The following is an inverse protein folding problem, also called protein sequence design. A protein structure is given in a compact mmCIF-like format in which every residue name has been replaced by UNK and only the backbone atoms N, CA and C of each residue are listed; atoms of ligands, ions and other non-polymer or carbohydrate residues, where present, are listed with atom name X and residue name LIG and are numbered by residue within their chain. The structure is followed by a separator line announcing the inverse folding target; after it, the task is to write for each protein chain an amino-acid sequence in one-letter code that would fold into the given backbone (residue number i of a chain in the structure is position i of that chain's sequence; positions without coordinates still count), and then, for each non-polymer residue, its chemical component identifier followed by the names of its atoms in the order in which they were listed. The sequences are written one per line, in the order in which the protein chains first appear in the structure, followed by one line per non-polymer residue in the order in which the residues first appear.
data_IF_688499004814
#
_entry.id   IF_688499004814
#
_cell.length_a   1.000
_cell.length_b   1.000
_cell.length_c   1.000
_cell.angle_alpha   90.00
_cell.angle_beta   90.00
_cell.angle_gamma   90.00
#
_symmetry.space_group_name_H-M   'P 1'
#
loop_
_entity.id
_entity.type
_entity.pdbx_description
1 polymer ?
#
# COMPACT_ATOMS: atom_id res chain seq x y z
N UNK A 1 7.06 17.47 30.24
CA UNK A 1 6.60 18.24 30.79
C UNK A 1 5.16 19.33 30.69
N UNK A 2 4.31 18.76 30.61
CA UNK A 2 3.10 19.83 30.36
C UNK A 2 3.18 21.23 30.74
N UNK A 3 2.84 22.49 29.54
CA UNK A 3 3.44 23.08 29.78
C UNK A 3 2.04 24.03 30.36
N UNK A 4 1.38 24.01 31.21
CA UNK A 4 0.05 24.89 31.95
C UNK A 4 -0.18 26.34 31.05
N UNK A 5 1.05 26.97 30.61
CA UNK A 5 0.74 28.20 30.01
C UNK A 5 0.93 28.41 28.83
N UNK A 6 0.94 26.96 27.89
CA UNK A 6 1.32 27.24 26.73
C UNK A 6 -0.09 27.95 26.18
N UNK A 7 -0.03 29.45 25.16
CA UNK A 7 -0.87 29.53 24.11
C UNK A 7 -1.01 29.41 23.05
N UNK A 8 -1.87 28.53 22.42
CA UNK A 8 -1.59 28.31 21.30
C UNK A 8 -1.09 29.02 19.91
N UNK A 9 -0.47 29.47 19.29
CA UNK A 9 0.04 30.02 18.13
C UNK A 9 -0.61 30.24 17.11
N UNK A 10 -0.67 30.72 16.55
CA UNK A 10 -1.68 31.39 15.21
C UNK A 10 -1.94 30.09 14.09
N UNK A 11 0.06 29.58 13.56
CA UNK A 11 -0.04 28.59 13.20
C UNK A 11 -0.83 26.87 13.46
N UNK A 12 -0.48 27.16 15.02
CA UNK A 12 -1.32 25.63 15.92
C UNK A 12 -2.55 25.89 15.86
N UNK A 13 -3.39 27.01 15.57
CA UNK A 13 -4.75 26.78 15.58
C UNK A 13 -5.57 26.75 14.55
N UNK A 14 -4.47 27.46 13.27
CA UNK A 14 -5.09 26.98 12.23
C UNK A 14 -4.64 25.71 11.53
N UNK A 15 -3.71 24.95 12.04
CA UNK A 15 -3.29 23.07 11.65
C UNK A 15 -4.44 22.23 12.53
N UNK A 16 -4.91 22.96 13.90
CA UNK A 16 -6.19 21.63 14.87
C UNK A 16 -7.45 22.20 13.90
N UNK A 17 -7.36 23.22 13.20
CA UNK A 17 -9.10 23.56 12.14
C UNK A 17 -8.50 22.78 10.76
N UNK A 18 -7.51 22.43 10.67
CA UNK A 18 -7.38 21.60 9.56
C UNK A 18 -7.25 19.91 9.61
N UNK A 19 -6.64 19.62 10.81
CA UNK A 19 -6.79 18.21 11.35
C UNK A 19 -7.88 17.75 11.64
N UNK A 20 -8.62 19.04 12.05
CA UNK A 20 -10.17 17.95 12.91
C UNK A 20 -10.83 18.09 11.53
N UNK A 21 -11.22 18.83 10.43
CA UNK A 21 -11.66 18.56 9.10
C UNK A 21 -11.37 17.68 8.60
N UNK A 22 -10.06 17.11 8.42
CA UNK A 22 -9.74 16.00 7.54
C UNK A 22 -9.86 14.47 8.08
N UNK A 23 -9.91 14.86 9.63
CA UNK A 23 -9.62 13.96 10.35
C UNK A 23 -11.57 13.09 10.67
N UNK A 24 -12.64 14.26 10.72
CA UNK A 24 -13.96 14.28 10.16
C UNK A 24 -14.84 13.32 8.81
N UNK A 25 -13.58 13.76 7.69
CA UNK A 25 -13.93 13.24 6.20
C UNK A 25 -13.36 12.00 6.50
N UNK A 26 -12.41 11.56 7.51
CA UNK A 26 -11.61 10.25 7.41
C UNK A 26 -13.11 9.19 8.20
N UNK A 27 -13.70 9.79 9.40
CA UNK A 27 -14.65 8.87 9.98
C UNK A 27 -16.18 8.65 9.37
N UNK A 28 -16.00 9.92 8.49
CA UNK A 28 -17.25 9.63 7.23
C UNK A 28 -16.51 8.23 6.35
N UNK A 29 -15.97 7.56 6.14
CA UNK A 29 -15.46 6.88 5.52
C UNK A 29 -15.70 5.68 6.40
N UNK A 30 -16.39 4.41 5.48
CA UNK A 30 -16.64 3.56 6.26
C UNK A 30 -15.41 2.12 6.12
N UNK A 31 -16.01 1.45 7.53
CA UNK A 31 -14.72 1.14 8.06
C UNK A 31 -14.59 -0.62 6.86
N UNK A 32 -12.79 -0.75 6.64
CA UNK A 32 -13.05 -1.80 6.11
C UNK A 32 -13.26 -3.37 6.92
N UNK A 33 -13.84 -4.14 5.68
CA UNK A 33 -14.22 -5.15 6.64
C UNK A 33 -14.13 -6.98 5.86
N UNK A 34 -12.77 -6.29 5.42
CA UNK A 34 -11.74 -7.26 4.56
C UNK A 34 -9.92 -7.08 5.35
N UNK A 35 -9.57 -8.09 5.08
CA UNK A 35 -8.14 -8.48 5.21
C UNK A 35 -7.19 -7.48 3.80
N UNK A 36 -7.00 -6.43 3.58
CA UNK A 36 -5.89 -5.63 3.21
C UNK A 36 -4.98 -6.44 2.66
N UNK A 37 -4.56 -6.84 1.25
CA UNK A 37 -3.58 -7.71 0.88
C UNK A 37 -2.22 -6.83 1.15
N UNK A 38 -2.45 -5.42 1.34
CA UNK A 38 -0.61 -4.94 1.39
C UNK A 38 -0.48 -4.53 3.00
N UNK A 39 -1.41 -5.26 3.81
CA UNK A 39 -0.81 -5.14 5.34
C UNK A 39 -0.75 -6.76 5.44
N UNK A 40 -0.80 -7.63 4.59
CA UNK A 40 -0.83 -8.86 5.35
C UNK A 40 1.10 -9.71 5.57
N UNK A 41 1.98 -8.35 5.14
CA UNK A 41 3.37 -8.36 5.55
C UNK A 41 3.60 -7.34 6.76
N UNK A 42 2.78 -7.23 7.75
CA UNK A 42 2.97 -6.70 8.39
C UNK A 42 3.30 -7.77 9.91
N UNK A 43 3.81 -7.39 11.11
CA UNK A 43 4.87 -8.08 12.02
C UNK A 43 4.07 -8.86 12.50
N UNK A 44 2.98 -8.74 13.24
CA UNK A 44 1.58 -8.63 14.12
C UNK A 44 0.77 -9.39 13.30
N UNK A 45 0.20 -10.88 13.97
CA UNK A 45 -1.11 -11.20 12.93
C UNK A 45 -1.87 -10.94 13.79
N UNK A 46 -2.19 -10.65 15.44
CA UNK A 46 -3.23 -10.16 16.20
C UNK A 46 -3.51 -9.04 15.74
N UNK A 47 -2.76 -7.54 15.39
CA UNK A 47 -2.74 -6.61 14.73
C UNK A 47 -4.00 -6.34 13.48
N UNK A 48 -3.52 -7.35 12.66
CA UNK A 48 -4.30 -7.92 11.46
C UNK A 48 -5.25 -8.43 11.42
N UNK A 49 -5.88 -9.38 12.72
CA UNK A 49 -7.05 -9.60 13.21
C UNK A 49 -8.15 -8.63 13.76
N UNK A 50 -7.13 -7.60 14.46
CA UNK A 50 -8.07 -6.51 14.91
C UNK A 50 -8.32 -5.62 14.13
N UNK A 51 -7.68 -5.16 12.94
CA UNK A 51 -8.01 -4.38 12.06
C UNK A 51 -9.52 -4.58 10.98
N UNK A 52 -8.91 -6.19 10.87
CA UNK A 52 -10.10 -7.21 10.20
C UNK A 52 -11.64 -7.36 10.90
N UNK A 53 -11.53 -7.53 12.48
CA UNK A 53 -12.78 -7.23 13.06
C UNK A 53 -13.26 -5.89 13.46
N UNK A 54 -12.85 -4.82 13.12
CA UNK A 54 -12.71 -3.55 13.10
C UNK A 54 -12.87 -3.09 14.53
N UNK A 55 -12.17 -3.92 15.74
CA UNK A 55 -11.66 -3.49 16.83
C UNK A 55 -11.62 -1.84 17.43
N UNK A 56 -12.13 -1.22 18.12
CA UNK A 56 -12.12 0.12 18.14
C UNK A 56 -10.12 0.40 18.62
N UNK A 57 -10.21 1.24 18.30
CA UNK A 57 -8.89 1.48 18.91
C UNK A 57 -8.52 2.43 20.13
N UNK A 58 -7.48 2.32 20.82
CA UNK A 58 -7.32 3.10 21.91
C UNK A 58 -7.38 4.42 21.91
N UNK A 59 -7.34 4.98 22.78
CA UNK A 59 -7.66 6.66 22.81
C UNK A 59 -6.31 7.02 22.56
N UNK A 60 -6.26 7.90 21.70
CA UNK A 60 -5.16 8.60 21.51
C UNK A 60 -4.53 7.62 20.09
N UNK A 61 -4.82 6.81 19.86
CA UNK A 61 -4.26 5.78 18.96
C UNK A 61 -4.37 5.83 17.50
N UNK A 62 -5.61 6.65 17.35
CA UNK A 62 -5.87 7.18 15.83
C UNK A 62 -4.92 8.02 15.28
N UNK A 63 -5.03 8.08 13.90
CA UNK A 63 -3.98 8.77 12.92
C UNK A 63 -3.90 9.99 13.23
N UNK A 64 -3.25 10.83 13.55
CA UNK A 64 -2.75 12.52 13.56
C UNK A 64 -3.27 13.16 12.40
N UNK A 65 -3.81 14.43 12.15
CA UNK A 65 -3.99 14.98 11.09
C UNK A 65 -2.92 15.45 9.87
N UNK A 66 -1.90 15.13 10.47
CA UNK A 66 -0.32 15.55 9.91
C UNK A 66 -0.49 13.95 9.22
N UNK A 67 -0.49 12.73 9.94
CA UNK A 67 -0.25 11.13 9.41
C UNK A 67 -1.37 11.25 7.78
N UNK A 68 -2.56 11.77 8.37
CA UNK A 68 -3.86 11.88 7.62
C UNK A 68 -3.10 12.55 5.82
N UNK A 69 -2.71 13.79 6.04
CA UNK A 69 -1.75 14.65 5.08
C UNK A 69 -1.28 13.87 4.24
N UNK A 70 -0.01 12.95 5.57
CA UNK A 70 0.95 12.25 4.62
C UNK A 70 0.31 11.36 3.54
N UNK A 71 -0.52 10.95 4.04
CA UNK A 71 -1.61 9.76 3.24
C UNK A 71 -1.64 10.71 1.71
N UNK A 72 -2.31 11.42 1.98
CA UNK A 72 -3.01 12.29 0.49
C UNK A 72 -1.94 12.20 0.11
N UNK A 73 -0.62 13.25 -0.11
CA UNK A 73 0.36 13.48 -0.25
C UNK A 73 1.02 12.22 -1.32
N UNK A 74 0.67 11.11 -0.52
CA UNK A 74 1.07 9.90 -1.35
C UNK A 74 0.24 9.28 -2.27
N UNK A 75 -0.79 9.74 -2.53
CA UNK A 75 -1.81 9.36 -3.22
C UNK A 75 -1.52 10.51 -4.42
N UNK A 76 -1.50 11.45 -4.28
CA UNK A 76 -1.62 12.87 -5.00
C UNK A 76 0.42 12.34 -5.65
N UNK A 77 0.97 11.80 -4.82
CA UNK A 77 2.49 11.63 -5.74
C UNK A 77 2.22 10.47 -6.90
N UNK A 78 1.49 9.36 -6.43
CA UNK A 78 1.25 8.36 -7.36
C UNK A 78 0.59 8.53 -8.55
N UNK A 79 -0.60 9.78 -8.42
CA UNK A 79 -1.15 10.31 -9.79
C UNK A 79 -0.20 11.19 -10.60
N UNK A 80 0.56 11.41 -9.89
CA UNK A 80 1.67 12.28 -10.51
C UNK A 80 2.97 11.23 -11.52
N UNK A 81 2.79 10.29 -10.36
CA UNK A 81 3.48 9.07 -11.12
C UNK A 81 3.36 8.55 -12.11
N UNK A 82 1.89 8.36 -11.93
CA UNK A 82 1.04 7.95 -12.99
C UNK A 82 1.03 8.11 -14.28
N UNK A 83 1.04 9.66 -14.37
CA UNK A 83 1.08 10.63 -15.66
C UNK A 83 2.62 10.77 -16.19
N UNK A 84 3.82 10.70 -15.16
CA UNK A 84 5.04 10.97 -15.77
C UNK A 84 5.14 9.16 -16.29
N UNK A 85 4.90 8.33 -15.96
CA UNK A 85 5.27 6.96 -16.72
C UNK A 85 4.42 6.64 -18.18
N UNK A 86 2.89 7.00 -18.46
CA UNK A 86 2.58 7.71 -19.49
C UNK A 86 2.82 8.26 -20.49
N UNK A 87 2.89 9.48 -19.86
CA UNK A 87 4.12 10.89 -20.61
C UNK A 87 5.40 9.88 -21.50
N UNK A 88 6.40 9.29 -20.62
CA UNK A 88 7.16 8.07 -20.77
C UNK A 88 7.21 7.27 -22.44
N UNK A 89 6.04 7.47 -22.66
CA UNK A 89 5.80 5.94 -23.13
C UNK A 89 4.60 4.38 -22.51
N UNK A 90 4.71 4.26 -21.69
CA UNK A 90 4.33 2.99 -20.77
C UNK A 90 3.00 2.94 -21.14
N UNK A 91 2.20 1.67 -21.66
CA UNK A 91 1.13 1.46 -21.17
C UNK A 91 0.46 1.08 -20.26
N UNK A 92 0.49 1.89 -19.27
CA UNK A 92 -0.01 2.13 -18.10
C UNK A 92 -1.28 1.54 -17.42
N UNK A 93 -1.88 0.62 -17.11
CA UNK A 93 -3.34 0.24 -16.70
C UNK A 93 -3.49 0.33 -15.14
N UNK A 94 -4.51 1.76 -14.34
CA UNK A 94 -4.83 1.87 -13.60
C UNK A 94 -6.21 1.05 -12.93
N UNK A 95 -7.19 1.46 -13.86
CA UNK A 95 -8.26 1.01 -13.99
C UNK A 95 -9.20 -0.12 -15.45
N UNK A 96 -9.95 -0.79 -14.63
CA UNK A 96 -10.62 -1.25 -16.32
C UNK A 96 -10.78 -0.61 -17.21
N UNK A 97 -10.78 -1.12 -18.23
CA UNK A 97 -11.16 -0.57 -19.22
C UNK A 97 -10.71 1.10 -19.95
N UNK A 98 -9.70 1.43 -19.33
CA UNK A 98 -8.35 2.52 -18.71
C UNK A 98 -10.01 3.51 -18.91
N UNK A 99 -10.27 3.61 -17.85
CA UNK A 99 -11.21 5.01 -17.91
C UNK A 99 -11.03 5.72 -16.66
N UNK A 100 -11.48 7.01 -16.32
CA UNK A 100 -11.30 7.66 -14.72
C UNK A 100 -12.75 6.66 -14.14
N UNK A 101 -13.76 6.77 -14.70
CA UNK A 101 -14.61 5.96 -13.69
C UNK A 101 -14.84 4.49 -13.45
N UNK A 102 -13.50 3.53 -14.38
CA UNK A 102 -13.65 2.36 -14.17
C UNK A 102 -13.02 1.58 -12.96
N UNK A 103 -13.50 0.71 -12.64
CA UNK A 103 -13.28 0.06 -10.99
C UNK A 103 -11.79 -0.22 -11.06
N UNK A 104 -10.85 0.08 -9.97
CA UNK A 104 -9.29 0.01 -10.07
C UNK A 104 -9.18 -1.70 -9.94
N UNK A 105 -8.00 -1.92 -10.72
CA UNK A 105 -7.59 -3.22 -11.32
C UNK A 105 -7.20 -3.97 -9.14
N UNK A 106 -7.20 -5.06 -9.44
CA UNK A 106 -7.37 -5.69 -8.02
C UNK A 106 -7.55 -7.15 -8.13
N UNK A 107 -8.02 -7.66 -6.73
CA UNK A 107 -8.45 -8.85 -6.54
C UNK A 107 -9.17 -9.35 -5.21
N UNK A 108 -10.42 -10.12 -5.53
CA UNK A 108 -11.01 -10.25 -3.75
C UNK A 108 -11.15 -11.67 -3.92
N UNK A 109 -10.86 -12.32 -3.07
CA UNK A 109 -10.62 -13.94 -2.64
C UNK A 109 -11.23 -14.12 -1.29
N UNK A 110 -11.62 -15.29 -0.75
CA UNK A 110 -12.06 -16.03 0.15
C UNK A 110 -13.57 -15.53 0.55
N UNK A 111 -14.11 -15.47 -0.52
CA UNK A 111 -15.32 -14.97 -0.24
C UNK A 111 -15.49 -13.43 0.19
N UNK A 112 -14.48 -12.62 -0.86
CA UNK A 112 -14.43 -10.85 0.00
C UNK A 112 -13.88 -10.78 1.03
N UNK A 113 -13.22 -11.42 1.71
CA UNK A 113 -12.72 -11.69 3.04
C UNK A 113 -10.90 -10.92 2.85
N UNK A 114 -10.51 -11.37 1.74
CA UNK A 114 -9.20 -10.57 1.31
C UNK A 114 -8.98 -10.10 0.19
N UNK A 115 -8.86 -8.53 0.22
CA UNK A 115 -8.89 -7.83 -1.11
C UNK A 115 -7.89 -7.16 -1.16
N UNK A 116 -6.98 -6.50 -2.41
CA UNK A 116 -5.90 -5.47 -2.67
C UNK A 116 -6.19 -4.87 -4.22
N UNK A 117 -5.89 -3.77 -3.66
CA UNK A 117 -6.12 -2.97 -5.40
C UNK A 117 -4.72 -2.89 -5.95
N UNK A 118 -4.50 -2.87 -7.26
CA UNK A 118 -3.01 -2.75 -7.51
C UNK A 118 -2.81 -1.33 -8.10
N UNK A 119 -1.72 -0.76 -7.77
CA UNK A 119 -1.44 0.63 -8.35
C UNK A 119 -1.40 1.36 -9.77
N UNK A 120 -0.89 -0.34 -10.33
CA UNK A 120 -1.00 -0.46 -11.86
C UNK A 120 -0.23 -1.71 -12.99
N UNK A 121 -1.03 -1.85 -13.71
CA UNK A 121 -0.33 -3.00 -14.57
C UNK A 121 0.41 -2.35 -16.13
N UNK A 122 1.41 -2.73 -16.39
CA UNK A 122 2.20 -2.41 -17.29
C UNK A 122 2.00 -3.21 -18.70
N UNK A 123 1.29 -2.93 -19.67
CA UNK A 123 1.17 -3.64 -20.39
C UNK A 123 2.10 -3.84 -21.99
N UNK A 124 2.79 -2.29 -22.36
CA UNK A 124 3.69 -2.21 -22.82
C UNK A 124 4.42 -1.35 -22.32
N UNK A 125 5.86 -0.92 -22.70
CA UNK A 125 7.15 -0.23 -22.69
C UNK A 125 7.56 0.07 -23.10
N UNK A 126 8.14 1.30 -23.37
CA UNK A 126 9.02 1.65 -24.44
C UNK A 126 10.05 0.45 -24.77
N UNK A 127 10.16 0.51 -26.06
CA UNK A 127 10.93 -0.29 -26.52
C UNK A 127 12.78 -0.81 -26.08
N UNK A 128 13.67 0.15 -25.34
CA UNK A 128 14.84 0.45 -25.01
C UNK A 128 14.81 -0.37 -23.66
N UNK A 129 13.49 -0.76 -23.08
CA UNK A 129 13.80 -1.34 -21.33
C UNK A 129 14.11 -2.56 -21.00
N UNK A 130 13.83 -3.00 -22.13
CA UNK A 130 13.91 -4.59 -21.60
C UNK A 130 13.01 -5.10 -20.30
N UNK A 131 11.58 -4.54 -20.49
CA UNK A 131 11.07 -5.04 -19.06
C UNK A 131 10.04 -5.85 -19.94
N UNK A 132 9.88 -7.21 -19.30
CA UNK A 132 9.10 -7.82 -19.69
C UNK A 132 7.80 -7.84 -19.12
N UNK A 133 6.34 -7.78 -20.09
CA UNK A 133 5.19 -7.06 -19.86
C UNK A 133 3.97 -8.47 -20.36
N UNK A 134 2.71 -8.52 -19.37
CA UNK A 134 2.40 -8.00 -18.80
C UNK A 134 3.24 -7.76 -17.34
N UNK A 135 3.55 -6.40 -17.23
CA UNK A 135 4.46 -6.69 -15.13
C UNK A 135 3.23 -5.59 -14.03
N UNK A 136 3.21 -6.35 -13.04
CA UNK A 136 2.54 -5.07 -11.99
C UNK A 136 3.45 -4.29 -11.68
N UNK A 137 2.84 -2.69 -11.49
CA UNK A 137 3.41 -1.53 -11.25
C UNK A 137 2.98 -1.72 -9.79
N UNK A 138 3.96 -1.53 -8.79
CA UNK A 138 4.06 -0.67 -7.22
C UNK A 138 4.63 0.54 -6.57
N UNK A 139 3.56 1.65 -6.40
CA UNK A 139 4.59 3.10 -6.13
C UNK A 139 4.54 3.16 -4.84
N UNK A 140 5.25 3.80 -4.09
CA UNK A 140 5.61 4.15 -2.51
C UNK A 140 6.20 5.09 -2.61
N UNK A 141 6.04 6.14 -1.43
CA UNK A 141 6.15 7.43 -1.35
C UNK A 141 7.44 7.23 0.10
N UNK A 142 8.44 7.95 0.12
CA UNK A 142 9.46 8.18 1.11
C UNK A 142 9.76 8.97 1.61
N UNK A 143 9.97 9.38 2.73
CA UNK A 143 11.69 10.23 3.23
C UNK A 143 12.32 9.75 2.59
N UNK A 144 13.31 10.98 2.74
CA UNK A 144 15.08 10.79 2.03
C UNK A 144 15.65 9.59 2.77
N UNK A 145 15.15 9.49 3.90
CA UNK A 145 15.83 8.51 4.92
C UNK A 145 16.08 7.05 4.25
N UNK A 146 14.37 6.97 4.78
CA UNK A 146 13.71 5.46 3.74
C UNK A 146 14.14 5.30 2.28
N UNK A 147 14.10 6.08 1.38
CA UNK A 147 14.58 5.98 -0.07
C UNK A 147 15.62 5.61 -0.34
N UNK A 148 16.56 6.46 0.55
CA UNK A 148 18.08 6.00 0.49
C UNK A 148 18.27 4.99 1.37
N UNK A 149 17.97 4.44 1.94
CA UNK A 149 17.76 3.16 2.53
C UNK A 149 17.28 1.64 1.60
N UNK A 150 16.26 2.31 0.56
CA UNK A 150 15.48 1.61 -0.54
C UNK A 150 16.40 1.66 -1.52
N UNK A 151 16.97 2.81 -1.91
CA UNK A 151 18.04 2.79 -3.16
C UNK A 151 19.30 1.84 -2.56
N UNK A 152 20.10 1.69 -1.81
CA UNK A 152 21.01 0.91 -0.95
C UNK A 152 20.83 -0.39 -1.48
N UNK A 153 19.97 -0.87 -0.68
CA UNK A 153 19.24 -2.32 -0.22
C UNK A 153 18.57 -2.87 -1.16
N UNK A 154 18.26 -2.85 -2.17
CA UNK A 154 16.72 -3.24 -2.13
C UNK A 154 15.44 -2.88 -2.11
N UNK A 155 14.25 -3.17 -1.91
CA UNK A 155 13.01 -3.03 -1.45
C UNK A 155 12.34 -4.28 -0.90
N UNK A 156 13.03 -5.53 -1.43
CA UNK A 156 13.09 -6.37 -0.64
C UNK A 156 13.70 -6.94 0.80
N UNK A 157 14.99 -6.18 1.00
CA UNK A 157 15.69 -6.30 1.84
C UNK A 157 15.19 -4.63 2.82
N UNK A 158 15.20 -3.96 2.28
CA UNK A 158 14.45 -2.21 3.24
C UNK A 158 13.12 -2.42 3.58
N UNK A 159 12.32 -3.00 3.15
CA UNK A 159 10.90 -2.53 2.68
C UNK A 159 9.99 -4.38 2.75
N UNK A 160 10.52 -4.93 4.07
CA UNK A 160 9.94 -6.44 3.50
C UNK A 160 8.61 -6.30 3.45
N UNK A 161 7.59 -5.34 3.75
CA UNK A 161 6.09 -5.57 3.76
C UNK A 161 5.99 -4.74 2.13
N UNK A 162 6.21 -4.56 1.87
CA UNK A 162 6.07 -4.48 0.26
C UNK A 162 6.57 -5.21 -0.76
N UNK A 163 7.56 -5.95 -0.41
CA UNK A 163 7.78 -7.14 -1.01
C UNK A 163 7.15 -8.42 -0.70
N UNK A 164 5.81 -8.36 0.25
CA UNK A 164 4.86 -9.36 0.78
C UNK A 164 4.07 -8.85 -0.30
N UNK A 165 3.54 -7.15 -0.62
CA UNK A 165 2.49 -6.51 -0.63
C UNK A 165 2.51 -7.04 -2.62
N UNK A 166 3.90 -7.19 -3.08
CA UNK A 166 4.20 -7.39 -4.12
C UNK A 166 4.24 -8.85 -5.05
N UNK A 167 5.14 -9.49 -3.84
CA UNK A 167 4.47 -10.82 -4.54
C UNK A 167 3.29 -11.52 -4.19
N UNK A 168 2.25 -11.21 -3.39
CA UNK A 168 1.03 -11.75 -2.84
C UNK A 168 0.35 -11.14 -4.60
N UNK A 169 0.54 -9.81 -4.68
CA UNK A 169 -0.89 -9.38 -5.73
C UNK A 169 -0.37 -9.67 -6.55
N UNK A 170 1.28 -10.26 -7.39
CA UNK A 170 1.45 -10.89 -8.48
C UNK A 170 0.23 -12.35 -8.59
N UNK A 171 0.66 -12.94 -7.13
CA UNK A 171 -0.15 -14.37 -7.42
C UNK A 171 -1.14 -14.33 -7.55
N UNK A 172 -2.07 -13.32 -6.60
CA UNK A 172 -3.57 -13.31 -7.32
C UNK A 172 -4.05 -12.63 -8.52
N UNK A 173 -3.79 -11.80 -8.42
CA UNK A 173 -3.72 -10.96 -9.99
C UNK A 173 -3.97 -11.55 -11.36
N UNK A 174 -2.86 -13.48 -11.11
CA UNK A 174 -2.64 -14.18 -12.43
C UNK A 174 -3.60 -14.55 -12.61
N UNK A 175 -4.92 -14.60 -12.26
CA UNK A 175 -6.25 -14.98 -12.88
C UNK A 175 -6.77 -14.33 -13.55
N UNK A 176 -6.81 -12.67 -13.26
CA UNK A 176 -7.00 -11.69 -14.32
C UNK A 176 -6.24 -10.97 -15.38
N UNK A 177 -5.06 -11.43 -14.88
CA UNK A 177 -3.94 -10.85 -15.58
C UNK A 177 -2.53 -11.84 -16.04
N UNK A 178 -3.20 -12.76 -16.99
CA UNK A 178 -1.93 -13.93 -17.15
C UNK A 178 -1.06 -13.99 -17.34
N UNK A 179 0.36 -14.52 -16.88
CA UNK A 179 1.68 -14.11 -16.88
C UNK A 179 1.91 -13.08 -16.41
N UNK A 180 1.09 -12.14 -15.60
CA UNK A 180 1.80 -11.48 -14.57
C UNK A 180 3.08 -11.66 -13.27
N UNK A 181 2.91 -13.32 -12.99
CA UNK A 181 3.87 -13.24 -12.19
C UNK A 181 4.95 -14.00 -13.02
N UNK A 182 4.95 -14.34 -14.10
CA UNK A 182 5.66 -14.43 -15.31
C UNK A 182 7.12 -13.49 -15.58
N UNK A 183 6.94 -12.25 -15.40
CA UNK A 183 7.57 -11.23 -14.89
C UNK A 183 7.66 -10.26 -13.76
N UNK A 184 9.05 -9.92 -13.94
CA UNK A 184 9.63 -8.91 -12.32
C UNK A 184 8.32 -7.92 -12.13
N UNK A 185 7.92 -7.42 -11.23
CA UNK A 185 7.28 -6.02 -11.21
C UNK A 185 8.12 -5.16 -10.61
N UNK A 186 8.01 -4.16 -11.62
CA UNK A 186 8.29 -2.79 -11.41
C UNK A 186 7.93 -1.69 -10.23
N UNK A 187 8.53 -1.79 -9.05
CA UNK A 187 8.74 -1.09 -8.03
C UNK A 187 9.36 0.36 -8.51
N UNK A 188 8.73 1.13 -7.61
CA UNK A 188 8.56 2.83 -7.98
C UNK A 188 8.92 3.43 -6.71
N UNK A 189 9.67 3.93 -5.95
CA UNK A 189 9.99 4.74 -4.98
C UNK A 189 9.88 6.52 -5.23
N UNK A 190 9.33 6.93 -5.14
CA UNK A 190 9.12 8.50 -4.55
C UNK A 190 9.82 8.73 -4.05
N UNK A 191 10.96 9.87 -3.59
CA UNK A 191 11.48 10.53 -2.32
C UNK A 191 10.76 11.72 -2.20
N UNK A 192 10.09 11.90 -1.47
CA UNK A 192 8.81 13.32 -1.24
C UNK A 192 9.56 14.71 -0.84
N UNK A 193 10.67 14.34 -0.30
CA UNK A 193 11.44 15.56 0.08
C UNK A 193 12.56 16.36 -1.06
N UNK A 194 12.75 15.30 -2.20
CA UNK A 194 13.64 15.46 -3.20
C UNK A 194 13.01 15.79 -4.63
N UNK A 195 12.17 14.62 -4.84
CA UNK A 195 11.27 14.42 -5.87
C UNK A 195 12.81 13.36 -6.90
N UNK A 196 13.35 12.78 -6.00
CA UNK A 196 14.29 11.73 -7.00
C UNK A 196 13.55 10.86 -7.06
N UNK A 197 13.41 10.03 -8.20
CA UNK A 197 12.80 8.43 -8.21
C UNK A 197 13.82 7.25 -8.47
N UNK A 198 13.41 6.24 -7.70
CA UNK A 198 14.00 4.64 -7.70
C UNK A 198 12.67 3.65 -8.58
N UNK A 199 13.66 3.21 -9.30
CA UNK A 199 12.96 2.08 -10.20
C UNK A 199 13.69 0.64 -10.23
N UNK A 200 13.19 -0.22 -8.95
CA UNK A 200 13.68 -1.81 -9.08
C UNK A 200 12.43 -2.60 -9.90
N UNK A 201 13.30 -3.55 -10.78
CA UNK A 201 12.77 -5.00 -10.81
C UNK A 201 12.88 -5.74 -9.98
N UNK A 202 11.62 -6.51 -9.37
CA UNK A 202 11.72 -7.34 -8.26
C UNK A 202 10.43 -8.49 -8.57
N UNK A 203 11.63 -9.60 -9.21
CA UNK A 203 11.17 -10.70 -9.32
C UNK A 203 10.03 -11.65 -8.55
N UNK A 204 9.12 -12.10 -8.98
CA UNK A 204 8.29 -13.03 -8.41
C UNK A 204 8.80 -14.19 -7.12
N UNK A 205 8.45 -13.99 -6.11
CA UNK A 205 8.32 -15.01 -4.93
C UNK A 205 7.33 -16.04 -4.91
N UNK A 206 7.39 -16.47 -5.24
CA UNK A 206 6.08 -17.85 -5.09
C UNK A 206 6.05 -18.24 -3.65
N UNK A 207 7.41 -18.19 -2.88
CA UNK A 207 7.33 -19.03 -1.61
C UNK A 207 6.83 -17.95 -0.54
N UNK A 208 7.22 -16.62 -1.07
CA UNK A 208 6.80 -15.36 -0.17
C UNK A 208 5.53 -15.05 -0.35
N UNK A 209 4.40 -15.02 -1.60
CA UNK A 209 3.20 -15.43 -1.80
C UNK A 209 2.19 -16.48 -1.24
N UNK A 210 2.99 -17.47 -1.27
CA UNK A 210 2.40 -18.55 -0.61
C UNK A 210 2.63 -18.72 0.98
N UNK A 211 3.35 -17.91 1.85
CA UNK A 211 3.73 -17.55 3.41
C UNK A 211 2.65 -16.13 3.55
N UNK A 212 2.51 -15.65 2.43
CA UNK A 212 1.35 -14.30 2.84
C UNK A 212 0.04 -15.08 2.66
N UNK A 213 -0.44 -15.67 1.62
CA UNK A 213 -1.77 -16.37 1.76
C UNK A 213 -1.73 -17.51 2.74
N UNK A 214 -1.34 -18.52 3.00
CA UNK A 214 -1.49 -18.89 4.43
C UNK A 214 -1.58 -18.31 5.86
N UNK A 215 -0.87 -17.05 5.94
CA UNK A 215 -0.69 -16.31 6.50
C UNK A 215 -2.22 -15.76 6.71
N UNK A 216 -2.86 -15.12 5.73
CA UNK A 216 -4.36 -14.72 5.95
C UNK A 216 -4.94 -15.49 6.10
N UNK A 217 -4.76 -16.82 5.72
CA UNK A 217 -6.06 -17.67 5.82
C UNK A 217 -6.10 -18.52 7.29
N UNK A 218 -4.95 -17.98 8.28
CA UNK A 218 -4.78 -18.60 9.26
C UNK A 218 -5.58 -17.82 10.48
N UNK A 219 -5.38 -15.94 9.79
CA UNK A 219 -6.02 -14.93 10.38
C UNK A 219 -7.52 -15.13 10.16
N UNK A 220 -7.88 -15.73 9.36
CA UNK A 220 -9.23 -15.85 8.77
C UNK A 220 -9.59 -17.02 9.96
N UNK A 221 -9.15 -17.90 9.98
CA UNK A 221 -9.90 -19.44 10.61
C UNK A 221 -9.65 -18.65 12.10
N UNK A 222 -8.59 -18.14 12.44
CA UNK A 222 -8.64 -17.80 14.05
C UNK A 222 -9.88 -16.84 14.40
N UNK A 223 -10.28 -15.99 13.02
CA UNK A 223 -11.38 -15.25 13.38
C UNK A 223 -12.76 -15.62 13.31
N UNK A 224 -12.78 -16.84 12.41
CA UNK A 224 -14.10 -17.96 12.49
C UNK A 224 -14.19 -18.54 13.91
N UNK A 225 -12.70 -18.93 14.40
CA UNK A 225 -12.87 -19.69 15.86
C UNK A 225 -13.15 -18.56 16.94
N UNK A 226 -12.91 -17.78 16.77
CA UNK A 226 -13.05 -16.52 17.92
C UNK A 226 -11.94 -16.83 18.64
N UNK A 227 -11.03 -17.37 17.87
CA UNK A 227 -9.32 -17.17 18.75
C UNK A 227 -8.84 -16.01 18.57
N UNK A 228 -7.93 -15.75 19.44
CA UNK A 228 -7.02 -14.46 19.47
C UNK A 228 -5.71 -15.13 19.37
N UNK A 229 -5.19 -14.96 18.34
CA UNK A 229 -3.25 -14.99 17.62
C UNK A 229 -2.61 -14.77 18.52
N UNK A 230 -1.38 -15.10 18.67
CA UNK A 230 -0.60 -14.71 19.67
C UNK A 230 0.10 -12.90 19.21
N UNK A 231 0.43 -12.35 20.37
CA UNK A 231 0.99 -10.89 20.40
C UNK A 231 2.79 -11.62 19.92
N UNK A 232 2.86 -10.68 19.37
CA UNK A 232 4.12 -10.49 18.93
C UNK A 232 5.22 -9.87 20.48
N UNK A 233 6.07 -10.96 21.23
CA UNK A 233 6.86 -10.51 22.16
C UNK A 233 7.75 -8.53 22.05
#
# INVERSE_FOLDING_TARGET
MLDYNHRPTCAERINAVIDKAIAAERAAVAPRTYLGGSRLGHGCERALQFEFAGAPKDEGREFSGQTLRIFEIGHALEDLAIRWLRGAGFDLYTRKGNRPDGEQFGFSVAGGRIRGHVDGIIAATPQLLGIGVPALWECKTMNARNWRKTVAKGVVVAKPVYASQIALYQAYMEAQVPGISDNPALFTAINKDTAELHHELVPFDAGLAQRMSDRAVRILQAMDAGDLLPRIA
#
